data_IF_683321416590
#
_entry.id   IF_683321416590
#
_cell.length_a   1.000
_cell.length_b   1.000
_cell.length_c   1.000
_cell.angle_alpha   90.00
_cell.angle_beta   90.00
_cell.angle_gamma   90.00
#
_symmetry.space_group_name_H-M   'P 1'
#
loop_
_entity.id
_entity.type
_entity.pdbx_description
1 polymer ?
#
# COMPACT_ATOMS: atom_id res chain seq x y z
N UNK A 1 5.68 13.23 8.22
CA UNK A 1 6.71 12.58 7.36
C UNK A 1 5.89 12.65 5.71
N UNK A 2 6.27 13.90 4.98
CA UNK A 2 5.98 13.90 3.68
C UNK A 2 6.64 15.11 3.28
N UNK A 3 7.59 15.96 3.69
CA UNK A 3 8.81 17.18 3.13
C UNK A 3 9.21 16.12 1.57
N UNK A 4 9.65 14.93 1.94
CA UNK A 4 10.35 13.88 0.30
C UNK A 4 9.24 14.04 -0.56
N UNK A 5 8.32 13.39 -0.51
CA UNK A 5 7.16 13.03 -1.05
C UNK A 5 6.90 14.36 -2.05
N UNK A 6 6.85 15.31 -1.03
CA UNK A 6 6.49 16.93 -1.61
C UNK A 6 7.55 17.47 -2.94
N UNK A 7 8.75 16.93 -2.12
CA UNK A 7 9.83 17.31 -3.16
C UNK A 7 9.93 16.79 -4.30
N UNK A 8 9.78 15.06 -4.74
CA UNK A 8 9.57 14.41 -5.56
C UNK A 8 8.62 14.12 -6.38
N UNK A 9 7.47 13.98 -5.83
CA UNK A 9 6.40 14.07 -6.52
C UNK A 9 4.95 15.12 -5.72
N UNK A 10 4.89 16.06 -6.45
CA UNK A 10 4.20 17.38 -5.40
C UNK A 10 2.33 17.05 -5.69
N UNK A 11 2.21 16.37 -6.91
CA UNK A 11 0.83 15.77 -6.92
C UNK A 11 0.76 14.88 -6.54
N UNK A 12 1.79 13.67 -6.09
CA UNK A 12 0.96 12.40 -5.44
C UNK A 12 0.03 12.02 -4.76
N UNK A 13 -0.75 11.17 -4.99
CA UNK A 13 -1.86 10.96 -4.89
C UNK A 13 -1.71 9.31 -4.44
N UNK A 14 -2.37 8.73 -2.92
CA UNK A 14 -1.93 7.49 -2.53
C UNK A 14 -2.98 6.39 -2.68
N UNK A 15 -2.62 5.60 -2.60
CA UNK A 15 -3.82 4.19 -2.67
C UNK A 15 -3.15 3.12 -2.24
N UNK A 16 -3.76 2.12 -2.09
CA UNK A 16 -3.00 0.49 -1.78
C UNK A 16 -4.33 -0.73 -3.16
N UNK A 17 -3.00 -1.28 -3.80
CA UNK A 17 -3.35 -2.05 -4.52
C UNK A 17 -3.08 -3.32 -3.69
N UNK A 18 -3.41 -4.43 -4.93
CA UNK A 18 -3.15 -5.95 -3.95
C UNK A 18 -2.50 -6.34 -5.38
N UNK A 19 -1.04 -7.33 -4.78
CA UNK A 19 -0.33 -8.12 -6.03
C UNK A 19 -0.89 -9.63 -5.49
N UNK A 20 -1.49 -10.54 -6.77
CA UNK A 20 -1.33 -11.72 -6.93
C UNK A 20 0.19 -12.50 -6.97
N UNK A 21 0.45 -13.38 -6.38
CA UNK A 21 1.71 -14.13 -6.36
C UNK A 21 1.34 -15.51 -7.18
N UNK A 22 1.46 -15.79 -8.05
CA UNK A 22 1.34 -17.28 -9.11
C UNK A 22 2.07 -18.12 -8.36
N UNK A 23 1.92 -19.47 -8.00
CA UNK A 23 2.61 -20.73 -7.59
C UNK A 23 4.11 -20.87 -8.39
N UNK A 24 3.89 -20.71 -9.51
CA UNK A 24 5.61 -20.09 -10.53
C UNK A 24 6.41 -19.43 -10.08
N UNK A 25 5.72 -18.08 -9.20
CA UNK A 25 6.26 -16.74 -8.60
C UNK A 25 6.14 -15.86 -9.55
N UNK A 26 5.49 -15.92 -10.76
CA UNK A 26 4.64 -14.79 -11.63
C UNK A 26 4.29 -13.46 -10.49
N UNK A 27 3.96 -12.33 -11.06
CA UNK A 27 3.28 -11.34 -10.11
C UNK A 27 2.68 -10.32 -11.11
N UNK A 28 0.95 -10.52 -10.83
CA UNK A 28 0.23 -9.87 -11.35
C UNK A 28 -0.37 -9.08 -10.52
N UNK A 29 -1.05 -7.54 -10.59
CA UNK A 29 -1.74 -6.40 -9.97
C UNK A 29 -3.30 -7.09 -10.15
N UNK A 30 -3.86 -6.63 -9.29
CA UNK A 30 -5.37 -7.30 -8.91
C UNK A 30 -6.42 -6.19 -9.41
N UNK A 31 -7.02 -6.78 -10.86
CA UNK A 31 -7.95 -5.38 -11.36
C UNK A 31 -8.79 -5.38 -10.33
N UNK A 32 -9.37 -6.34 -9.88
CA UNK A 32 -10.44 -6.57 -8.81
C UNK A 32 -9.95 -5.79 -7.19
N UNK A 33 -9.37 -5.45 -7.16
CA UNK A 33 -8.83 -4.97 -5.31
C UNK A 33 -8.15 -3.58 -5.93
N UNK A 34 -8.47 -2.20 -5.71
CA UNK A 34 -8.29 -0.72 -5.30
C UNK A 34 -8.73 -0.18 -4.24
N UNK A 35 -7.87 0.68 -3.47
CA UNK A 35 -8.43 1.30 -2.73
C UNK A 35 -7.63 2.73 -2.97
N UNK A 36 -8.53 4.02 -2.71
CA UNK A 36 -8.21 5.27 -3.30
C UNK A 36 -8.20 6.14 -1.84
N UNK A 37 -7.01 6.09 -1.37
CA UNK A 37 -7.28 7.21 -0.16
C UNK A 37 -7.14 8.95 -0.49
N UNK A 38 -6.44 8.87 -1.77
CA UNK A 38 -6.36 10.32 -2.49
C UNK A 38 -8.24 10.93 -2.24
N UNK A 39 -9.22 10.06 -2.46
CA UNK A 39 -10.36 10.21 -2.33
C UNK A 39 -10.91 10.54 -0.99
N UNK A 40 -10.10 10.71 -0.37
CA UNK A 40 -10.38 10.70 1.67
C UNK A 40 -10.24 12.32 1.76
N UNK A 41 -11.32 12.84 2.96
CA UNK A 41 -11.10 14.10 3.26
C UNK A 41 -9.67 14.56 3.71
N UNK A 42 -8.75 15.54 3.14
CA UNK A 42 -7.74 15.54 3.28
C UNK A 42 -6.54 14.80 2.37
N UNK A 43 -6.93 13.94 1.60
CA UNK A 43 -6.08 13.34 0.77
C UNK A 43 -4.93 12.35 1.83
N UNK A 44 -5.01 11.93 2.28
CA UNK A 44 -4.41 11.22 3.63
C UNK A 44 -3.11 9.85 2.33
N UNK A 45 -2.02 10.00 3.17
CA UNK A 45 -1.18 8.94 2.53
C UNK A 45 -0.73 8.16 3.32
N UNK A 46 -1.12 6.66 2.98
CA UNK A 46 -0.90 5.65 3.34
C UNK A 46 0.50 5.30 3.48
N UNK A 47 1.24 4.33 4.36
CA UNK A 47 2.64 3.95 4.54
C UNK A 47 2.78 2.82 4.70
N UNK A 48 1.55 2.21 6.09
CA UNK A 48 1.81 0.83 6.18
C UNK A 48 0.58 0.28 6.77
N UNK A 49 0.45 -1.14 6.49
CA UNK A 49 -0.71 -1.70 6.75
C UNK A 49 -0.31 -2.70 7.25
N UNK A 50 -1.40 -3.31 8.68
CA UNK A 50 -1.58 -4.25 9.39
C UNK A 50 -2.59 -5.12 8.99
N UNK A 51 -2.28 -6.72 8.64
CA UNK A 51 -3.31 -7.85 8.43
C UNK A 51 -3.63 -8.04 9.80
N UNK A 52 -4.59 -8.34 9.89
CA UNK A 52 -5.67 -8.88 11.21
C UNK A 52 -5.15 -10.41 11.34
N UNK A 53 -4.83 -11.08 12.70
CA UNK A 53 -3.90 -12.18 12.45
C UNK A 53 -1.98 -12.12 12.56
N UNK A 54 -1.65 -10.77 12.03
CA UNK A 54 -0.46 -10.89 11.85
C UNK A 54 -0.07 -10.80 10.00
N UNK A 55 0.79 -10.40 10.05
CA UNK A 55 1.65 -9.93 8.31
C UNK A 55 3.41 -10.44 8.66
N UNK A 56 3.95 -10.46 7.70
CA UNK A 56 5.76 -11.33 7.61
C UNK A 56 6.34 -10.30 7.55
N UNK A 57 5.42 -8.96 7.98
CA UNK A 57 6.51 -7.71 9.15
C UNK A 57 6.16 -7.73 10.50
N UNK A 58 4.85 -7.92 11.41
CA UNK A 58 4.49 -7.44 12.35
C UNK A 58 4.83 -8.73 13.50
N UNK A 59 4.88 -10.22 12.59
CA UNK A 59 5.21 -11.43 13.72
C UNK A 59 6.89 -11.42 13.98
N UNK A 60 7.39 -11.48 14.83
CA UNK A 60 8.38 -11.66 15.18
C UNK A 60 8.69 -13.31 15.91
N UNK A 61 8.61 -14.18 14.86
CA UNK A 61 8.98 -15.51 15.62
C UNK A 61 10.22 -15.56 16.83
N UNK A 62 9.45 -15.87 17.98
CA UNK A 62 10.61 -16.28 19.04
C UNK A 62 10.94 -17.88 19.30
#
# INVERSE_FOLDING_TARGET
FSTWDNQFYPDLKSWLVQVDIGEDGSMAVNPDFFVDFSALPGGPRAHEMHLPGGDVTTEIFQ
#
